data_IF_229699233058
#
_entry.id   IF_229699233058
#
_cell.length_a   1.000
_cell.length_b   1.000
_cell.length_c   1.000
_cell.angle_alpha   90.00
_cell.angle_beta   90.00
_cell.angle_gamma   90.00
#
_symmetry.space_group_name_H-M   'P 1'
#
loop_
_entity.id
_entity.type
_entity.pdbx_description
1 polymer ?
#
# COMPACT_ATOMS: atom_id res chain seq x y z
N UNK A 1 20.31 9.27 -4.13
CA UNK A 1 18.79 8.82 -4.43
C UNK A 1 18.88 7.58 -3.30
N UNK A 2 18.12 8.40 -1.94
CA UNK A 2 17.92 7.16 -1.12
C UNK A 2 16.81 6.30 -1.35
N UNK A 3 16.98 5.05 -2.09
CA UNK A 3 15.87 4.26 -1.92
C UNK A 3 15.52 3.88 -0.37
N UNK A 4 14.10 4.26 -1.05
CA UNK A 4 13.27 4.74 0.64
C UNK A 4 13.03 3.51 1.47
N UNK A 5 13.06 2.16 0.59
CA UNK A 5 12.52 0.98 1.07
C UNK A 5 13.43 0.04 0.42
N UNK A 6 14.18 -0.97 1.47
CA UNK A 6 14.91 -2.37 0.70
C UNK A 6 13.86 -3.43 -0.25
N UNK A 7 14.43 -3.82 -0.67
CA UNK A 7 13.72 -4.75 -1.47
C UNK A 7 12.55 -6.20 -0.72
N UNK A 8 13.24 -6.28 0.61
CA UNK A 8 12.64 -6.95 1.47
C UNK A 8 11.03 -6.47 1.68
N UNK A 9 11.13 -4.68 2.49
CA UNK A 9 10.28 -3.97 2.45
C UNK A 9 9.53 -3.51 1.29
N UNK A 10 9.76 -3.50 -0.25
CA UNK A 10 8.98 -3.18 -1.53
C UNK A 10 8.15 -4.46 -1.70
N UNK A 11 9.01 -6.12 -1.19
CA UNK A 11 7.85 -6.94 -1.13
C UNK A 11 7.35 -6.69 -0.56
N UNK A 12 7.22 -6.74 1.33
CA UNK A 12 6.31 -6.49 2.02
C UNK A 12 4.94 -6.00 1.46
N UNK A 13 5.30 -4.21 0.50
CA UNK A 13 4.57 -3.85 0.44
C UNK A 13 3.46 -4.30 -0.95
N UNK A 14 4.28 -5.17 -1.82
CA UNK A 14 3.23 -5.91 -2.94
C UNK A 14 2.48 -6.95 -2.41
N UNK A 15 2.73 -7.77 -1.31
CA UNK A 15 2.11 -8.83 -0.56
C UNK A 15 1.22 -8.15 0.27
N UNK A 16 0.90 -6.47 0.86
CA UNK A 16 -0.38 -6.03 0.89
C UNK A 16 -1.76 -5.36 -0.19
N UNK A 17 -1.09 -5.96 -1.50
CA UNK A 17 -2.07 -6.29 -2.39
C UNK A 17 -3.29 -7.39 -2.06
N UNK A 18 -2.74 -8.23 -1.82
CA UNK A 18 -3.73 -9.87 -0.87
C UNK A 18 -3.83 -10.06 -0.02
N UNK A 19 -4.00 -8.62 0.80
CA UNK A 19 -4.26 -8.56 2.11
C UNK A 19 -6.30 -7.83 1.73
N UNK A 20 -6.21 -8.82 2.85
CA UNK A 20 -8.48 -8.88 2.65
C UNK A 20 -8.39 -7.95 3.79
N UNK A 21 -7.51 -7.49 4.79
CA UNK A 21 -8.58 -6.91 6.09
C UNK A 21 -7.73 -5.24 6.31
N UNK A 22 -7.27 -4.52 4.60
CA UNK A 22 -7.31 -3.54 3.90
C UNK A 22 -8.60 -2.82 3.93
N UNK A 23 -8.74 -1.58 4.85
CA UNK A 23 -9.96 -0.97 4.58
C UNK A 23 -10.19 0.17 4.85
N UNK A 24 -11.01 1.31 4.58
CA UNK A 24 -10.98 2.61 4.91
C UNK A 24 -10.81 3.01 6.06
N UNK A 25 -9.89 3.92 6.89
CA UNK A 25 -9.34 4.43 7.62
C UNK A 25 -8.49 3.68 8.42
N UNK A 26 -8.09 2.49 7.63
CA UNK A 26 -7.19 1.32 8.31
C UNK A 26 -5.55 1.79 7.57
N UNK A 27 -4.80 1.40 9.02
CA UNK A 27 -2.99 1.67 8.87
C UNK A 27 -2.64 0.86 8.14
N UNK A 28 -1.87 1.24 7.35
CA UNK A 28 -1.01 0.05 6.13
C UNK A 28 0.14 -0.16 7.00
N UNK A 29 0.57 -1.10 7.42
CA UNK A 29 2.08 -1.17 8.63
C UNK A 29 2.58 -2.15 7.37
N UNK A 30 4.29 -2.26 7.05
CA UNK A 30 4.85 -3.37 6.69
C UNK A 30 6.35 -3.86 8.00
N UNK A 31 6.72 -4.66 7.70
CA UNK A 31 7.99 -5.15 8.78
C UNK A 31 7.01 -6.17 10.04
N UNK A 32 8.14 -6.74 10.67
CA UNK A 32 7.30 -7.76 11.49
C UNK A 32 7.72 -7.15 13.00
N UNK A 33 6.08 -7.11 13.49
CA UNK A 33 5.92 -6.89 14.83
C UNK A 33 6.56 -5.29 15.41
N UNK A 34 8.07 -5.80 15.84
CA UNK A 34 8.95 -4.83 16.32
C UNK A 34 9.24 -3.70 15.24
N UNK A 35 9.36 -4.15 14.64
CA UNK A 35 10.04 -3.10 13.37
C UNK A 35 8.78 -2.69 12.47
N UNK A 36 7.44 -2.79 12.68
CA UNK A 36 6.13 -2.51 12.08
C UNK A 36 6.42 -0.44 12.10
N UNK A 37 6.86 -0.67 10.49
CA UNK A 37 6.39 0.54 9.66
C UNK A 37 5.39 1.00 9.24
N UNK A 38 5.16 1.76 10.09
CA UNK A 38 3.60 2.85 8.85
C UNK A 38 4.02 3.61 7.52
N UNK A 39 3.20 2.59 6.62
CA UNK A 39 3.76 3.08 5.33
C UNK A 39 2.67 4.56 5.05
N UNK A 40 1.13 4.33 5.65
CA UNK A 40 0.30 5.35 5.41
C UNK A 40 -1.12 4.56 5.81
N UNK A 41 -1.77 5.58 5.52
CA UNK A 41 -3.73 5.16 5.97
C UNK A 41 -4.07 4.86 4.62
N UNK A 42 -5.12 4.04 4.64
CA UNK A 42 -6.31 3.52 3.16
C UNK A 42 -7.37 4.94 3.74
N UNK A 43 -7.63 5.58 2.32
CA UNK A 43 -8.34 7.09 2.56
C UNK A 43 -9.62 6.38 1.76
N UNK A 44 -9.04 5.80 0.55
CA UNK A 44 -10.42 5.14 -0.67
C UNK A 44 -9.72 3.80 -1.14
N UNK A 45 -11.27 2.98 -0.95
CA UNK A 45 -11.32 1.89 -1.75
C UNK A 45 -12.46 1.81 -3.01
N UNK A 46 -11.56 1.24 -4.27
CA UNK A 46 -12.69 1.54 -5.21
C UNK A 46 -12.95 0.26 -5.90
N UNK A 47 -13.71 -0.60 -5.73
CA UNK A 47 -14.00 -1.89 -6.38
C UNK A 47 -14.30 -1.89 -7.72
N UNK A 48 -14.42 -2.12 -8.62
CA UNK A 48 -14.76 -2.15 -9.98
C UNK A 48 -15.26 -3.39 -10.33
N UNK A 49 -16.66 -3.22 -11.27
CA UNK A 49 -17.44 -4.10 -11.75
C UNK A 49 -17.02 -5.47 -12.04
N UNK A 50 -15.44 -5.96 -11.83
CA UNK A 50 -14.61 -6.87 -12.35
C UNK A 50 -14.46 -7.95 -11.25
N UNK A 51 -14.84 -6.89 -9.54
CA UNK A 51 -14.36 -7.29 -8.28
C UNK A 51 -12.81 -7.28 -8.31
N UNK A 52 -12.04 -6.36 -8.67
CA UNK A 52 -10.84 -5.81 -8.71
C UNK A 52 -10.89 -4.42 -7.44
N UNK A 53 -9.79 -4.84 -6.79
CA UNK A 53 -10.45 -3.77 -5.65
C UNK A 53 -8.68 -2.71 -5.97
N UNK A 54 -8.92 -1.37 -4.95
CA UNK A 54 -7.61 -0.48 -6.05
C UNK A 54 -7.55 -0.01 -4.06
N UNK A 55 -6.67 0.41 -3.16
CA UNK A 55 -6.56 0.98 -2.51
C UNK A 55 -5.88 2.24 -2.88
N UNK A 56 -6.46 3.00 -1.86
CA UNK A 56 -5.25 4.59 -2.09
C UNK A 56 -4.58 5.00 -0.42
N UNK A 57 -3.90 4.99 -0.51
CA UNK A 57 -2.88 5.11 0.87
C UNK A 57 -2.43 6.63 0.81
N UNK A 58 -2.73 6.87 1.83
CA UNK A 58 -2.36 8.65 2.16
C UNK A 58 -0.90 8.37 3.25
N UNK A 59 -0.02 8.60 3.07
CA UNK A 59 1.37 8.87 3.79
C UNK A 59 0.87 9.92 4.88
N UNK A 60 1.17 10.28 6.31
CA UNK A 60 1.01 11.13 7.35
C UNK A 60 2.63 11.94 6.67
N UNK A 61 3.86 11.31 6.33
CA UNK A 61 4.77 11.84 6.38
C UNK A 61 5.63 12.35 4.66
N UNK A 62 4.18 11.76 4.14
CA UNK A 62 4.72 12.35 2.84
C UNK A 62 4.18 12.75 1.86
N UNK A 63 3.42 13.57 1.01
CA UNK A 63 2.82 13.50 0.10
C UNK A 63 2.46 13.02 -1.02
N UNK A 64 2.72 11.48 -1.11
CA UNK A 64 2.57 10.40 -1.60
C UNK A 64 1.71 9.96 -1.67
N UNK A 65 0.62 9.57 -2.49
CA UNK A 65 -0.59 8.95 -2.41
C UNK A 65 -0.06 7.46 -3.48
N UNK A 66 -0.19 6.43 -2.73
CA UNK A 66 -0.01 4.85 -2.95
C UNK A 66 -0.97 4.28 -3.62
N UNK A 67 -1.19 3.93 -4.89
CA UNK A 67 -2.52 2.68 -5.25
C UNK A 67 -1.74 1.19 -4.62
N UNK A 68 -2.51 0.72 -3.94
CA UNK A 68 -2.11 -0.59 -4.44
C UNK A 68 -3.10 -1.54 -4.92
N UNK A 69 -3.26 -2.14 -6.05
CA UNK A 69 -4.18 -2.94 -7.01
C UNK A 69 -3.73 -4.03 -7.31
N UNK A 70 -4.72 -4.94 -7.53
CA UNK A 70 -4.58 -6.20 -8.05
C UNK A 70 -3.86 -6.85 -9.27
N UNK A 71 -3.55 -5.41 -9.72
CA UNK A 71 -3.37 -5.62 -11.61
C UNK A 71 -1.85 -5.69 -11.58
N UNK A 72 -1.11 -6.43 -12.06
CA UNK A 72 -0.16 -7.07 -11.93
C UNK A 72 0.96 -5.77 -12.69
N UNK A 73 0.52 -4.78 -12.98
CA UNK A 73 1.01 -3.75 -14.06
C UNK A 73 1.75 -2.29 -13.74
N UNK A 74 0.84 -1.85 -12.36
CA UNK A 74 0.86 -0.58 -12.32
C UNK A 74 1.25 -0.41 -10.40
N UNK A 75 2.21 -0.25 -10.61
CA UNK A 75 3.15 0.31 -9.27
C UNK A 75 3.82 1.76 -9.98
N UNK A 76 3.28 2.65 -11.36
CA UNK A 76 3.72 4.19 -11.45
C UNK A 76 3.27 4.66 -10.25
N UNK A 77 4.64 5.18 -9.62
CA UNK A 77 4.32 6.56 -8.95
C UNK A 77 4.98 7.11 -10.13
N UNK A 78 4.31 8.45 -10.23
CA UNK A 78 4.23 9.59 -11.12
C UNK A 78 5.32 10.86 -10.15
#
# INVERSE_FOLDING_TARGET
MTDTYTDYERFQIAKKEYDKELAVDKPVEIGDNDNAKAIGTVRQVIENETGIKVYVVESPDRPLCYTISKSVHDIFVK
#
